data_IF_587554073143
#
_entry.id   IF_587554073143
#
_cell.length_a   1.000
_cell.length_b   1.000
_cell.length_c   1.000
_cell.angle_alpha   90.00
_cell.angle_beta   90.00
_cell.angle_gamma   90.00
#
_symmetry.space_group_name_H-M   'P 1'
#
loop_
_entity.id
_entity.type
_entity.pdbx_description
1 polymer ?
#
# COMPACT_ATOMS: atom_id res chain seq x y z
N UNK A 1 -5.65 10.28 -16.39
CA UNK A 1 -7.01 9.01 -16.11
C UNK A 1 -7.02 9.95 -14.65
N UNK A 2 -8.55 10.14 -14.32
CA UNK A 2 -8.68 10.45 -12.91
C UNK A 2 -9.95 9.75 -12.47
N UNK A 3 -9.33 8.29 -11.73
CA UNK A 3 -10.08 7.47 -10.80
C UNK A 3 -10.74 8.16 -9.31
N UNK A 4 -11.94 8.04 -8.89
CA UNK A 4 -12.31 8.07 -7.36
C UNK A 4 -12.10 7.09 -6.84
N UNK A 5 -11.04 7.20 -6.01
CA UNK A 5 -10.59 6.15 -4.74
C UNK A 5 -11.82 6.32 -3.64
N UNK A 6 -11.73 4.93 -3.07
CA UNK A 6 -12.85 5.23 -1.72
C UNK A 6 -12.24 3.80 -1.20
N UNK A 7 -11.69 3.87 -0.16
CA UNK A 7 -10.63 2.96 0.71
C UNK A 7 -10.77 3.22 2.63
N UNK A 8 -10.99 2.10 3.25
CA UNK A 8 -11.15 1.98 4.30
C UNK A 8 -10.17 0.95 5.03
N UNK A 9 -8.99 1.38 5.69
CA UNK A 9 -7.87 0.56 6.46
C UNK A 9 -8.07 0.71 7.43
N UNK A 10 -7.65 -0.34 8.29
CA UNK A 10 -7.14 -0.70 9.85
C UNK A 10 -5.74 -1.47 10.20
N UNK A 11 -5.39 -1.12 11.06
CA UNK A 11 -4.24 -1.84 11.43
C UNK A 11 -4.68 -3.45 12.02
N UNK A 12 -4.37 -4.16 11.62
CA UNK A 12 -4.59 -5.73 12.40
C UNK A 12 -3.24 -6.13 13.41
N UNK A 13 -3.88 -6.90 14.56
CA UNK A 13 -2.68 -7.71 14.89
C UNK A 13 -2.20 -8.84 14.04
N UNK A 14 -1.16 -9.49 14.29
CA UNK A 14 -0.65 -10.59 13.40
C UNK A 14 -1.56 -11.88 13.31
N UNK A 15 -1.79 -11.99 14.85
CA UNK A 15 -2.45 -13.31 15.19
C UNK A 15 -3.98 -13.16 13.89
N UNK A 16 -4.60 -12.17 13.68
CA UNK A 16 -5.76 -11.75 12.92
C UNK A 16 -5.73 -11.60 11.51
N UNK A 17 -3.93 -10.92 11.16
CA UNK A 17 -3.87 -11.27 10.14
C UNK A 17 -3.89 -12.86 9.30
N UNK A 18 -3.65 -13.65 9.92
CA UNK A 18 -3.13 -15.09 9.94
C UNK A 18 -4.65 -15.65 9.81
N UNK A 19 -5.59 -15.35 10.50
CA UNK A 19 -6.98 -15.34 10.25
C UNK A 19 -7.63 -15.49 8.85
N UNK A 20 -7.22 -14.41 8.64
CA UNK A 20 -7.62 -13.56 7.07
C UNK A 20 -7.25 -14.29 6.19
N UNK A 21 -5.56 -15.05 5.81
CA UNK A 21 -5.16 -14.96 4.90
C UNK A 21 -5.54 -16.44 4.33
N UNK A 22 -6.24 -17.11 4.68
CA UNK A 22 -7.15 -18.89 4.00
C UNK A 22 -7.92 -17.93 3.32
N UNK A 23 -8.40 -16.55 3.61
CA UNK A 23 -9.97 -16.29 2.91
C UNK A 23 -9.48 -15.78 1.32
N UNK A 24 -8.10 -14.85 1.31
CA UNK A 24 -7.57 -14.74 -0.15
C UNK A 24 -6.32 -15.53 -0.62
N UNK A 25 -6.88 -16.66 -0.28
CA UNK A 25 -5.89 -17.96 -1.25
C UNK A 25 -5.65 -17.42 -2.82
N UNK A 26 -6.73 -16.65 -3.21
CA UNK A 26 -6.44 -16.64 -5.11
C UNK A 26 -5.43 -15.18 -5.35
N UNK A 27 -5.25 -14.30 -4.25
CA UNK A 27 -4.63 -12.96 -4.03
C UNK A 27 -2.97 -13.40 -3.85
N UNK A 28 -2.68 -12.88 -4.94
CA UNK A 28 -0.70 -13.00 -4.99
C UNK A 28 -0.46 -11.61 -4.30
N UNK A 29 0.56 -12.34 -3.41
CA UNK A 29 1.00 -11.08 -2.71
C UNK A 29 2.22 -10.57 -3.62
N UNK A 30 2.14 -9.74 -3.93
CA UNK A 30 2.88 -8.56 -4.72
C UNK A 30 3.95 -7.63 -3.44
N UNK A 31 5.34 -7.72 -3.69
CA UNK A 31 5.90 -6.83 -3.31
C UNK A 31 6.27 -5.69 -4.23
N UNK A 32 5.98 -4.26 -2.91
CA UNK A 32 6.03 -3.27 -3.93
C UNK A 32 6.97 -2.13 -3.26
N UNK A 33 7.75 -1.17 -3.87
CA UNK A 33 8.68 -0.02 -3.27
C UNK A 33 7.92 1.10 -3.04
N UNK A 34 7.30 1.78 -2.17
CA UNK A 34 6.70 3.06 -2.10
C UNK A 34 8.19 4.27 -2.15
N UNK A 35 7.95 5.20 -2.89
CA UNK A 35 8.99 6.09 -2.77
C UNK A 35 8.48 7.53 -2.72
N UNK A 36 8.68 8.05 -1.47
CA UNK A 36 8.15 9.17 -0.54
C UNK A 36 8.99 10.40 -1.15
N UNK A 37 8.18 11.62 -1.76
CA UNK A 37 8.57 12.79 -1.74
C UNK A 37 7.71 13.76 -1.42
N UNK A 38 8.83 14.92 -0.42
CA UNK A 38 7.61 16.07 0.12
C UNK A 38 8.99 17.18 -0.37
N UNK A 39 8.53 18.31 0.23
CA UNK A 39 8.91 19.72 0.15
C UNK A 39 9.59 19.82 1.88
N UNK A 40 10.67 20.84 1.40
CA UNK A 40 11.65 21.06 3.16
C UNK A 40 10.40 21.16 3.94
N UNK A 41 9.44 21.88 3.81
CA UNK A 41 8.39 22.91 4.52
C UNK A 41 7.28 21.29 4.80
N UNK A 42 7.21 20.21 4.11
CA UNK A 42 6.43 19.67 4.39
C UNK A 42 4.81 19.65 3.92
N UNK A 43 5.13 20.48 3.01
CA UNK A 43 3.64 20.87 2.27
C UNK A 43 3.01 19.79 1.24
N UNK A 44 3.68 18.89 1.22
CA UNK A 44 2.95 17.21 0.36
C UNK A 44 2.32 16.68 1.35
N UNK A 45 2.84 16.37 2.39
CA UNK A 45 2.39 15.64 3.95
C UNK A 45 1.17 16.78 4.05
N UNK A 46 1.12 17.65 4.24
CA UNK A 46 -0.49 18.45 4.57
C UNK A 46 -1.52 18.18 3.85
N UNK A 47 -0.87 18.12 2.77
CA UNK A 47 -2.21 17.78 1.54
C UNK A 47 -2.54 16.37 1.46
N UNK A 48 -1.55 15.57 2.00
CA UNK A 48 -1.40 14.24 1.87
C UNK A 48 -1.15 13.89 0.31
N UNK A 49 -0.46 14.02 -0.09
CA UNK A 49 0.27 14.26 -1.83
C UNK A 49 1.25 12.99 -2.18
N UNK A 50 1.58 12.39 -1.36
CA UNK A 50 2.95 11.94 -0.84
C UNK A 50 3.68 10.69 -1.17
N UNK A 51 3.34 9.81 -2.42
CA UNK A 51 4.19 9.02 -2.69
C UNK A 51 3.69 8.65 -4.27
N UNK A 52 5.11 8.13 -4.54
CA UNK A 52 4.84 7.16 -5.99
C UNK A 52 5.61 5.99 -5.82
N UNK A 53 4.18 5.35 -6.44
CA UNK A 53 4.71 3.89 -6.09
C UNK A 53 5.31 3.07 -7.74
N UNK A 54 6.21 1.92 -6.94
CA UNK A 54 6.74 1.28 -8.19
C UNK A 54 6.80 -0.10 -7.51
N UNK A 55 5.99 -0.71 -8.68
CA UNK A 55 5.66 -2.56 -8.55
C UNK A 55 6.91 -2.84 -9.20
N UNK A 56 7.58 -3.57 -8.33
CA UNK A 56 8.49 -4.86 -8.95
C UNK A 56 7.82 -6.07 -8.81
N UNK A 57 7.30 -7.01 -9.89
CA UNK A 57 6.99 -7.70 -9.63
C UNK A 57 8.36 -8.52 -9.92
N UNK A 58 8.63 -8.96 -8.53
CA UNK A 58 9.93 -10.54 -8.11
C UNK A 58 8.62 -11.73 -8.21
N UNK A 59 8.67 -12.09 -9.32
CA UNK A 59 8.03 -13.57 -9.49
C UNK A 59 8.97 -14.58 -7.66
N UNK A 60 8.89 -14.56 -6.48
CA UNK A 60 9.57 -15.38 -5.78
C UNK A 60 9.01 -16.90 -6.38
N UNK A 61 10.00 -17.35 -7.09
CA UNK A 61 10.26 -18.94 -7.09
C UNK A 61 10.50 -19.48 -6.14
#
# INVERSE_FOLDING_TARGET
MNQLEIEFKTLLHHKDYLKLLPLFKESKAIKQTNHYFDTKDWRLKEKKLLFVSVLLKKVLN
#
